data_IF_531056376045
#
_entry.id   IF_531056376045
#
_cell.length_a   1.000
_cell.length_b   1.000
_cell.length_c   1.000
_cell.angle_alpha   90.00
_cell.angle_beta   90.00
_cell.angle_gamma   90.00
#
_symmetry.space_group_name_H-M   'P 1'
#
loop_
_entity.id
_entity.type
_entity.pdbx_description
1 polymer ?
#
# COMPACT_ATOMS: atom_id res chain seq x y z
N UNK A 1 57.37 -2.96 3.69
CA UNK A 1 56.12 -2.62 3.12
C UNK A 1 55.32 -3.43 3.94
N UNK A 2 55.20 -3.27 5.36
CA UNK A 2 53.97 -3.62 5.57
C UNK A 2 53.58 -2.91 7.07
N UNK A 3 53.91 -2.08 7.61
CA UNK A 3 53.53 -0.91 8.26
C UNK A 3 52.19 -0.17 7.34
N UNK A 4 52.70 0.59 6.50
CA UNK A 4 51.45 1.38 5.55
C UNK A 4 50.25 1.24 5.34
N UNK A 5 49.97 -0.21 5.09
CA UNK A 5 49.03 -1.07 4.99
C UNK A 5 48.02 -0.90 5.72
N UNK A 6 48.64 -1.11 7.22
CA UNK A 6 47.57 -1.48 8.58
C UNK A 6 47.92 0.27 8.88
N UNK A 7 48.06 1.46 8.82
CA UNK A 7 47.59 2.39 9.10
C UNK A 7 47.01 3.17 8.28
N UNK A 8 46.47 2.79 6.84
CA UNK A 8 45.22 2.77 6.18
C UNK A 8 44.11 2.10 6.41
N UNK A 9 44.53 1.23 7.07
CA UNK A 9 43.70 0.28 7.27
C UNK A 9 42.69 1.10 8.83
N UNK A 10 43.75 0.92 9.36
CA UNK A 10 43.24 2.25 10.93
C UNK A 10 42.21 2.52 10.25
N UNK A 11 42.99 4.09 9.97
CA UNK A 11 42.21 5.47 9.76
C UNK A 11 41.18 4.72 8.96
N UNK A 12 40.74 3.79 7.55
CA UNK A 12 39.62 4.06 7.29
C UNK A 12 38.46 3.12 7.92
N UNK A 13 39.20 2.39 8.98
CA UNK A 13 38.10 1.88 9.99
C UNK A 13 37.51 2.72 11.11
N UNK A 14 38.24 3.74 11.43
CA UNK A 14 38.33 5.16 12.20
C UNK A 14 37.16 6.23 11.51
N UNK A 15 37.37 6.07 10.42
CA UNK A 15 36.71 6.87 9.55
C UNK A 15 34.96 6.37 9.34
N UNK A 16 34.84 5.24 9.53
CA UNK A 16 33.97 4.69 9.22
C UNK A 16 33.28 4.73 10.41
N UNK A 17 34.07 4.81 11.76
CA UNK A 17 33.22 4.47 13.49
C UNK A 17 33.20 6.05 13.71
N UNK A 18 33.93 6.59 12.42
CA UNK A 18 33.15 8.52 13.52
C UNK A 18 32.03 8.95 12.29
N UNK A 19 31.97 8.39 11.42
CA UNK A 19 30.40 8.31 10.65
C UNK A 19 28.82 7.94 11.99
N UNK A 20 29.12 8.03 12.85
CA UNK A 20 28.19 7.53 13.67
C UNK A 20 26.57 7.89 13.69
N UNK A 21 26.37 7.99 12.24
CA UNK A 21 24.90 7.46 11.76
C UNK A 21 24.65 6.09 11.88
N UNK A 22 24.34 5.40 12.84
CA UNK A 22 23.24 4.07 13.05
C UNK A 22 22.35 4.18 11.75
N UNK A 23 23.19 3.16 10.78
CA UNK A 23 22.02 3.45 9.50
C UNK A 23 21.08 2.08 10.32
N UNK A 24 20.50 2.22 10.88
CA UNK A 24 19.27 1.19 11.21
C UNK A 24 18.99 0.70 10.06
N UNK A 25 19.37 -0.26 9.52
CA UNK A 25 18.84 -1.02 8.45
C UNK A 25 17.30 -1.78 8.39
N UNK A 26 16.34 -1.39 7.95
CA UNK A 26 15.42 -1.52 8.40
C UNK A 26 15.13 -2.84 7.87
N UNK A 27 14.52 -3.47 8.60
CA UNK A 27 14.22 -5.48 8.53
C UNK A 27 13.83 -5.67 7.82
N UNK A 28 14.34 -6.30 6.51
CA UNK A 28 13.38 -7.11 5.19
C UNK A 28 13.79 -8.77 5.29
N UNK A 29 12.23 -9.16 5.33
CA UNK A 29 12.09 -10.41 5.41
C UNK A 29 11.41 -11.11 3.75
N UNK A 30 11.62 -12.07 3.68
CA UNK A 30 11.27 -12.82 2.87
C UNK A 30 9.79 -12.70 2.78
N UNK A 31 8.43 -12.77 1.79
CA UNK A 31 7.33 -13.06 1.91
C UNK A 31 6.98 -14.34 2.04
N UNK A 32 7.44 -15.32 2.83
CA UNK A 32 7.32 -16.50 3.04
C UNK A 32 6.19 -16.70 4.53
N UNK A 33 5.22 -17.86 4.94
CA UNK A 33 4.85 -17.93 6.19
C UNK A 33 5.34 -17.04 7.34
N UNK A 34 6.65 -17.07 7.47
CA UNK A 34 7.21 -16.60 8.59
C UNK A 34 7.37 -15.22 8.51
N UNK A 35 7.68 -14.47 7.28
CA UNK A 35 7.80 -13.39 6.89
C UNK A 35 6.54 -12.41 7.34
N UNK A 36 5.46 -13.14 6.94
CA UNK A 36 4.08 -12.75 6.48
C UNK A 36 3.22 -12.88 8.54
N UNK A 37 3.96 -13.53 8.74
CA UNK A 37 3.33 -13.50 10.20
C UNK A 37 4.35 -12.50 11.14
N UNK A 38 5.38 -12.60 10.84
CA UNK A 38 6.14 -11.16 11.67
C UNK A 38 5.45 -10.08 11.46
N UNK A 39 5.19 -9.77 9.70
CA UNK A 39 4.62 -8.25 9.65
C UNK A 39 2.80 -8.10 9.58
N UNK A 40 2.58 -8.81 9.70
CA UNK A 40 1.03 -9.18 10.12
C UNK A 40 1.02 -8.54 12.36
N UNK A 41 1.94 -8.83 12.85
CA UNK A 41 2.38 -8.59 13.98
C UNK A 41 2.97 -7.31 14.50
N UNK A 42 3.51 -6.72 13.21
CA UNK A 42 3.87 -5.43 13.43
C UNK A 42 2.90 -4.98 12.99
N UNK A 43 2.25 -4.70 12.40
CA UNK A 43 0.37 -3.97 12.22
C UNK A 43 0.15 -3.91 13.28
N UNK A 44 -0.41 -5.29 13.92
CA UNK A 44 -1.46 -5.48 14.84
C UNK A 44 -0.76 -4.86 16.50
N UNK A 45 0.49 -4.16 16.62
CA UNK A 45 1.18 -3.52 17.41
C UNK A 45 1.49 -1.83 17.27
N UNK A 46 0.24 -1.56 16.06
CA UNK A 46 0.33 -0.39 14.99
C UNK A 46 1.77 0.19 13.98
N UNK A 47 2.66 -0.74 13.71
CA UNK A 47 3.90 -0.38 13.46
C UNK A 47 3.31 -0.55 12.11
N UNK A 48 4.30 -0.10 10.69
CA UNK A 48 4.36 0.25 9.91
C UNK A 48 5.29 -0.51 8.81
N UNK A 49 4.56 -0.94 7.95
CA UNK A 49 5.12 -1.97 7.21
C UNK A 49 5.15 -1.70 5.73
N UNK A 50 6.17 -1.98 4.85
CA UNK A 50 5.75 -2.12 3.10
C UNK A 50 6.06 -3.44 2.91
N UNK A 51 5.27 -3.74 1.75
CA UNK A 51 4.80 -5.19 0.95
C UNK A 51 4.31 -5.04 0.00
N UNK A 52 4.83 -5.88 -1.16
CA UNK A 52 4.46 -6.31 -2.86
C UNK A 52 2.62 -6.01 -2.64
N UNK A 53 2.54 -5.32 -3.72
CA UNK A 53 1.03 -5.94 -4.75
C UNK A 53 1.23 -5.92 -6.34
N UNK A 54 0.05 -5.86 -6.69
CA UNK A 54 0.15 -6.48 -8.28
C UNK A 54 1.08 -4.80 -9.01
N UNK A 55 0.72 -4.00 -8.57
CA UNK A 55 1.00 -2.47 -8.96
C UNK A 55 2.19 -1.89 -8.43
N UNK A 56 2.72 -1.42 -7.42
CA UNK A 56 3.88 -1.56 -6.73
C UNK A 56 4.01 -1.51 -5.44
N UNK A 57 5.27 -1.27 -4.81
CA UNK A 57 5.16 -1.42 -3.40
C UNK A 57 4.38 -0.50 -2.24
N UNK A 58 3.60 -0.86 -1.30
CA UNK A 58 2.76 -0.47 -0.59
C UNK A 58 3.23 -0.22 0.65
N UNK A 59 3.33 1.13 1.28
CA UNK A 59 3.48 1.52 2.75
C UNK A 59 1.92 1.28 3.32
N UNK A 60 1.74 0.82 4.27
CA UNK A 60 0.82 0.22 5.13
C UNK A 60 0.62 0.23 6.94
N UNK A 61 -0.10 0.14 7.45
CA UNK A 61 -0.83 -0.40 8.48
C UNK A 61 -2.16 0.00 8.71
N UNK A 62 -2.07 -0.54 10.10
CA UNK A 62 -3.89 -0.39 9.95
C UNK A 62 -4.39 0.61 10.35
N UNK A 63 -5.51 0.69 9.46
CA UNK A 63 -6.71 1.56 9.13
C UNK A 63 -7.18 2.30 9.87
N UNK A 64 -7.58 1.35 11.07
CA UNK A 64 -8.52 1.83 12.48
C UNK A 64 -7.64 2.03 13.17
N UNK A 65 -6.27 2.22 13.37
CA UNK A 65 -5.59 2.48 14.21
C UNK A 65 -4.89 4.12 13.65
N UNK A 66 -5.30 5.02 14.69
CA UNK A 66 -5.38 6.55 14.13
C UNK A 66 -3.56 7.05 14.12
N UNK A 67 -3.16 6.37 15.39
CA UNK A 67 -1.47 6.74 15.54
C UNK A 67 -0.74 6.48 14.42
N UNK A 68 -0.83 4.68 14.25
CA UNK A 68 -0.65 4.34 13.15
C UNK A 68 -0.56 5.23 11.62
N UNK A 69 -1.66 5.33 11.29
CA UNK A 69 -2.03 6.22 9.99
C UNK A 69 -1.59 7.84 10.42
N UNK A 70 -1.51 8.34 11.46
CA UNK A 70 -0.82 9.48 11.19
C UNK A 70 1.14 9.24 11.12
N UNK A 71 1.14 8.20 11.64
CA UNK A 71 2.78 7.93 11.28
C UNK A 71 3.11 7.75 9.77
N UNK A 72 2.18 6.59 9.22
CA UNK A 72 2.14 7.09 8.06
C UNK A 72 1.95 7.59 7.08
N UNK A 73 1.39 8.88 7.39
CA UNK A 73 1.05 10.27 6.61
C UNK A 73 2.57 10.87 7.10
N UNK A 74 3.12 10.69 7.91
CA UNK A 74 3.97 11.80 8.83
C UNK A 74 5.50 11.25 7.70
N UNK A 75 5.51 10.05 7.58
CA UNK A 75 6.61 9.31 6.81
C UNK A 75 6.46 9.32 5.29
N UNK A 76 5.08 9.56 4.68
CA UNK A 76 5.05 10.24 3.20
C UNK A 76 5.35 11.75 3.21
N UNK A 77 5.62 12.56 4.17
CA UNK A 77 5.59 13.75 4.04
C UNK A 77 4.49 14.91 3.32
N UNK A 78 5.00 15.59 2.84
CA UNK A 78 3.40 16.62 2.45
C UNK A 78 2.84 16.23 1.37
N UNK A 79 1.15 15.74 2.10
CA UNK A 79 0.30 15.30 0.94
C UNK A 79 -0.88 15.94 0.78
N UNK A 80 -1.71 16.20 -0.13
CA UNK A 80 -2.49 16.40 -0.35
C UNK A 80 -3.68 15.64 -0.78
N UNK A 81 -3.85 14.35 -1.01
CA UNK A 81 -4.69 12.93 -1.36
C UNK A 81 -4.88 12.56 -0.16
N UNK A 82 -6.02 11.30 0.12
CA UNK A 82 -5.79 10.60 0.94
C UNK A 82 -5.23 9.28 0.82
N UNK A 83 -5.10 8.84 1.83
CA UNK A 83 -4.40 7.34 1.49
C UNK A 83 -6.02 6.06 1.38
N UNK A 84 -5.48 5.38 -0.03
CA UNK A 84 -6.37 4.48 0.29
C UNK A 84 -6.22 3.09 1.20
N UNK A 85 -7.17 2.13 0.88
CA UNK A 85 -7.31 1.17 1.74
C UNK A 85 -7.31 -0.26 0.96
N UNK A 86 -6.22 -1.23 1.46
CA UNK A 86 -6.42 -2.32 0.48
C UNK A 86 -7.13 -3.30 1.26
N UNK A 87 -7.95 -3.92 0.80
CA UNK A 87 -9.19 -4.61 1.18
C UNK A 87 -9.03 -5.99 0.88
N UNK A 88 -9.32 -7.30 1.44
CA UNK A 88 -9.42 -8.81 0.89
C UNK A 88 -9.81 -9.28 -0.09
N UNK A 89 -11.40 -8.57 -0.05
CA UNK A 89 -12.36 -8.79 -0.58
C UNK A 89 -13.61 -7.76 -0.38
N UNK A 90 -14.74 -8.47 -1.20
CA UNK A 90 -15.72 -7.06 -0.92
C UNK A 90 -16.20 -7.33 0.57
N UNK A 91 -16.45 -8.08 0.82
CA UNK A 91 -17.06 -8.20 2.36
C UNK A 91 -16.26 -7.27 3.49
N UNK A 92 -15.12 -7.40 3.28
CA UNK A 92 -14.21 -6.53 4.47
C UNK A 92 -14.24 -5.26 3.53
N UNK A 93 -14.34 -4.53 2.36
CA UNK A 93 -15.06 -3.56 1.80
C UNK A 93 -16.01 -2.52 2.65
N UNK A 94 -17.05 -3.86 3.04
CA UNK A 94 -18.48 -3.44 3.12
C UNK A 94 -18.22 -3.18 4.77
N UNK A 95 -17.32 -3.08 5.11
CA UNK A 95 -17.20 -2.74 7.17
C UNK A 95 -16.69 -1.62 6.85
N UNK A 96 -15.77 -0.58 5.51
CA UNK A 96 -15.15 0.50 5.96
C UNK A 96 -15.83 1.26 5.13
N UNK A 97 -16.59 1.36 3.80
CA UNK A 97 -17.51 2.05 3.41
C UNK A 97 -18.72 1.35 2.56
N UNK A 98 -19.47 2.44 2.04
CA UNK A 98 -20.79 2.18 1.32
C UNK A 98 -20.48 1.50 -0.07
N UNK A 99 -21.13 0.70 -0.31
CA UNK A 99 -21.17 -0.33 -1.03
C UNK A 99 -22.19 -0.29 -2.01
N UNK A 100 -22.39 0.57 -2.68
CA UNK A 100 -24.01 0.43 -4.34
C UNK A 100 -23.60 -0.44 -4.93
N UNK A 101 -25.11 -0.87 -5.49
CA UNK A 101 -24.54 -1.65 -6.69
C UNK A 101 -23.57 -1.64 -7.73
N UNK A 102 -23.86 -0.69 -8.32
CA UNK A 102 -22.84 -0.55 -8.89
C UNK A 102 -21.66 -0.23 -8.87
N UNK A 103 -20.43 0.09 -7.70
CA UNK A 103 -19.67 -0.57 -7.01
C UNK A 103 -19.54 -2.19 -6.85
N UNK A 104 -20.37 -3.03 -6.33
CA UNK A 104 -20.43 -4.18 -6.55
C UNK A 104 -20.33 -4.74 -7.72
N UNK A 105 -20.91 -4.60 -8.86
CA UNK A 105 -20.70 -4.37 -10.22
C UNK A 105 -19.32 -4.55 -10.91
N UNK A 106 -18.69 -3.24 -10.34
CA UNK A 106 -17.39 -2.78 -10.46
C UNK A 106 -16.46 -3.98 -9.84
N UNK A 107 -16.63 -3.96 -8.77
CA UNK A 107 -15.55 -5.00 -8.03
C UNK A 107 -15.78 -6.02 -8.30
N UNK A 108 -16.66 -6.72 -8.83
CA UNK A 108 -16.90 -8.21 -9.52
C UNK A 108 -15.90 -8.56 -10.83
N UNK A 109 -15.59 -7.44 -11.21
CA UNK A 109 -15.29 -7.39 -12.35
C UNK A 109 -13.57 -7.60 -12.35
N UNK A 110 -13.47 -6.47 -11.56
CA UNK A 110 -11.96 -5.60 -11.60
C UNK A 110 -11.29 -6.07 -10.11
N UNK A 111 -12.08 -6.56 -9.48
CA UNK A 111 -11.49 -6.76 -8.08
C UNK A 111 -11.27 -8.50 -8.23
N UNK A 112 -10.12 -9.25 -7.30
CA UNK A 112 -8.46 -8.63 -7.17
C UNK A 112 -7.98 -7.51 -8.33
N UNK A 113 -7.53 -6.79 -8.06
CA UNK A 113 -6.38 -6.06 -9.62
C UNK A 113 -6.48 -4.65 -8.98
N UNK A 114 -6.16 -4.13 -10.02
CA UNK A 114 -5.87 -2.80 -10.27
C UNK A 114 -6.77 -1.54 -10.53
N UNK A 115 -7.52 -1.41 -9.54
CA UNK A 115 -8.53 -0.55 -9.34
C UNK A 115 -8.96 -0.13 -8.63
N UNK A 116 -8.83 1.03 -7.63
CA UNK A 116 -8.99 1.55 -6.87
C UNK A 116 -10.64 2.43 -6.77
N UNK A 117 -11.63 1.92 -6.13
CA UNK A 117 -13.06 2.80 -6.10
C UNK A 117 -12.99 3.73 -4.79
N UNK A 118 -13.52 5.36 -5.33
CA UNK A 118 -13.68 5.98 -3.68
C UNK A 118 -15.24 6.05 -3.86
N UNK A 119 -15.33 5.96 -2.91
CA UNK A 119 -16.48 5.44 -1.91
C UNK A 119 -16.99 6.38 -0.43
N UNK A 120 -18.30 6.61 -0.30
CA UNK A 120 -18.64 7.37 0.91
C UNK A 120 -18.06 6.40 2.21
N UNK A 121 -17.33 6.69 2.81
CA UNK A 121 -16.84 6.12 4.39
C UNK A 121 -17.56 5.67 5.20
N UNK A 122 -17.58 4.67 6.07
CA UNK A 122 -18.52 4.55 7.43
C UNK A 122 -17.96 5.05 8.82
N UNK A 123 -18.61 5.36 9.73
CA UNK A 123 -17.75 6.08 10.79
C UNK A 123 -16.50 5.42 11.40
N UNK A 124 -16.34 4.11 11.33
CA UNK A 124 -15.19 3.65 11.52
C UNK A 124 -13.69 3.46 11.44
N UNK A 125 -13.73 4.43 10.15
CA UNK A 125 -12.24 5.11 9.85
C UNK A 125 -11.94 6.01 10.38
N UNK A 126 -10.77 6.51 10.91
CA UNK A 126 -10.44 7.66 11.79
C UNK A 126 -10.18 8.87 10.46
N UNK A 127 -11.09 10.47 11.20
CA UNK A 127 -11.43 11.29 10.19
C UNK A 127 -9.69 11.71 9.39
N UNK A 128 -9.02 11.42 9.95
CA UNK A 128 -7.30 11.83 9.25
C UNK A 128 -7.53 11.01 7.82
N UNK A 129 -7.99 9.73 7.75
CA UNK A 129 -7.68 8.77 6.57
C UNK A 129 -9.03 9.64 5.82
N UNK A 130 -9.70 9.59 6.38
CA UNK A 130 -11.33 10.10 4.93
C UNK A 130 -11.84 11.53 5.64
N UNK A 131 -11.04 12.81 5.12
CA UNK A 131 -11.31 13.95 5.35
C UNK A 131 -12.36 14.44 4.74
N UNK A 132 -12.73 14.06 3.74
CA UNK A 132 -13.90 14.05 2.99
C UNK A 132 -14.88 13.29 2.93
N UNK A 133 -14.96 12.32 4.18
CA UNK A 133 -16.25 11.23 4.23
C UNK A 133 -16.45 10.34 3.71
N UNK A 134 -14.37 10.22 2.56
CA UNK A 134 -14.39 9.19 1.63
C UNK A 134 -13.23 8.27 1.87
N UNK A 135 -13.62 6.87 1.11
CA UNK A 135 -12.11 6.47 1.53
C UNK A 135 -12.15 5.74 -0.08
N UNK A 136 -10.84 5.46 -0.50
CA UNK A 136 -10.65 4.55 -1.66
C UNK A 136 -10.04 3.24 -1.00
N UNK A 137 -10.87 2.11 -1.63
CA UNK A 137 -10.72 1.15 -1.72
C UNK A 137 -10.37 0.13 -2.64
N UNK A 138 -9.53 -0.97 -2.89
CA UNK A 138 -8.96 -1.89 -3.70
C UNK A 138 -8.58 -3.00 -2.72
N UNK A 139 -9.06 -4.10 -3.37
CA UNK A 139 -8.61 -5.65 -3.79
C UNK A 139 -7.49 -5.85 -4.54
N UNK A 140 -6.12 -5.74 -4.02
CA UNK A 140 -5.16 -6.24 -4.60
C UNK A 140 -5.31 -7.33 -5.74
N UNK A 141 -4.39 -7.70 -6.80
CA UNK A 141 -3.91 -9.38 -7.19
C UNK A 141 -2.84 -9.80 -7.19
N UNK A 142 -3.00 -9.90 -6.11
CA UNK A 142 -1.07 -9.77 -5.35
C UNK A 142 -1.37 -11.26 -4.53
N UNK A 143 -1.17 -12.41 -4.41
CA UNK A 143 -1.22 -13.39 -3.32
C UNK A 143 -0.16 -13.47 -1.91
N UNK A 144 0.85 -12.63 -2.22
CA UNK A 144 0.99 -12.47 -0.68
C UNK A 144 0.26 -11.06 -0.08
N UNK A 145 0.00 -10.19 -1.14
CA UNK A 145 -0.67 -8.85 -0.40
C UNK A 145 -2.16 -9.61 0.05
N UNK A 146 -2.66 -10.39 -0.41
CA UNK A 146 -4.47 -11.47 -0.26
C UNK A 146 -3.78 -12.15 1.28
N UNK A 147 -2.76 -12.32 1.63
CA UNK A 147 -2.36 -13.65 2.58
C UNK A 147 -2.14 -12.42 3.65
N UNK A 148 -1.24 -11.84 3.54
CA UNK A 148 -1.17 -10.32 4.00
C UNK A 148 -2.32 -10.10 5.12
N UNK A 149 -3.04 -9.08 4.38
CA UNK A 149 -4.35 -8.73 4.55
C UNK A 149 -5.33 -10.00 5.06
N UNK A 150 -5.37 -11.22 4.81
CA UNK A 150 -6.14 -12.25 5.95
C UNK A 150 -5.66 -11.73 7.06
N UNK A 151 -4.15 -11.81 7.62
CA UNK A 151 -3.78 -11.76 8.80
C UNK A 151 -4.02 -10.80 9.56
N UNK A 152 -4.11 -9.52 8.37
CA UNK A 152 -4.55 -8.41 9.37
C UNK A 152 -5.69 -7.53 9.21
N UNK A 153 -6.74 -8.42 9.69
CA UNK A 153 -8.15 -8.67 9.63
C UNK A 153 -8.74 -7.90 8.76
N UNK A 154 -8.64 -8.16 7.61
CA UNK A 154 -8.78 -7.88 6.22
C UNK A 154 -8.72 -6.46 5.76
N UNK A 155 -8.06 -5.63 6.25
CA UNK A 155 -7.65 -4.51 5.35
C UNK A 155 -6.35 -3.84 6.04
N UNK A 156 -5.74 -3.11 4.84
CA UNK A 156 -4.62 -2.30 5.10
C UNK A 156 -4.42 -0.73 4.96
N UNK A 157 -3.88 -0.18 5.39
CA UNK A 157 -3.99 1.36 4.49
C UNK A 157 -2.78 1.03 3.16
N UNK A 158 -2.78 1.54 2.30
CA UNK A 158 -2.32 1.22 0.77
C UNK A 158 -1.64 2.07 0.08
N UNK A 159 -1.05 2.97 0.55
CA UNK A 159 0.09 3.99 -0.52
C UNK A 159 1.26 3.87 -1.29
N UNK A 160 1.76 4.26 -2.22
CA UNK A 160 2.32 3.86 -2.49
C UNK A 160 4.55 4.14 -1.59
N UNK A 161 5.17 3.00 -1.53
CA UNK A 161 6.36 3.19 -0.71
C UNK A 161 7.18 3.84 -1.16
N UNK A 162 7.30 4.95 -1.67
CA UNK A 162 7.60 5.85 -1.48
C UNK A 162 7.59 7.21 -1.24
N UNK A 163 8.57 8.43 -0.86
CA UNK A 163 8.30 9.97 -0.26
C UNK A 163 7.19 10.58 -1.74
N UNK A 164 6.39 11.53 -1.09
CA UNK A 164 5.65 12.05 -1.94
C UNK A 164 6.35 12.95 -2.88
N UNK A 165 6.37 12.72 -4.64
CA UNK A 165 6.88 13.55 -5.22
C UNK A 165 7.75 12.39 -6.14
N UNK A 166 8.28 11.35 -5.58
CA UNK A 166 9.21 10.31 -6.22
C UNK A 166 8.28 9.03 -6.85
N UNK A 167 9.19 8.51 -7.74
CA UNK A 167 8.85 7.60 -8.39
C UNK A 167 8.26 6.03 -7.49
N UNK A 168 7.20 6.00 -7.90
CA UNK A 168 6.90 4.46 -7.50
C UNK A 168 7.88 3.54 -7.16
N UNK A 169 8.34 2.86 -5.84
CA UNK A 169 8.95 1.35 -6.05
C UNK A 169 8.60 -0.21 -6.45
N UNK A 170 8.88 -0.47 -6.95
CA UNK A 170 9.19 -1.88 -7.27
C UNK A 170 9.34 -3.17 -7.12
N UNK A 171 10.62 -3.07 -5.72
CA UNK A 171 11.55 -4.10 -5.01
C UNK A 171 11.77 -3.87 -3.59
N UNK A 172 12.14 -4.54 -3.05
CA UNK A 172 12.04 -4.16 -1.67
C UNK A 172 13.45 -3.37 -1.24
N UNK A 173 14.58 -4.00 -2.09
CA UNK A 173 15.69 -2.80 -2.15
C UNK A 173 15.14 -1.61 -2.27
N UNK A 174 14.49 -1.06 -3.13
CA UNK A 174 13.95 0.45 -3.57
C UNK A 174 13.53 1.04 -2.48
N UNK A 175 13.11 0.09 -1.67
CA UNK A 175 11.96 0.52 -0.58
C UNK A 175 12.63 0.79 0.50
N UNK A 176 13.58 -0.03 0.94
CA UNK A 176 14.64 -0.05 1.66
C UNK A 176 15.60 1.28 1.74
N UNK A 177 16.29 1.77 -0.02
CA UNK A 177 16.49 2.76 0.03
C UNK A 177 15.80 4.04 0.49
N UNK A 178 14.37 3.90 0.05
CA UNK A 178 13.97 5.74 -0.18
C UNK A 178 13.32 5.64 1.17
N UNK A 179 12.64 4.61 1.82
CA UNK A 179 12.30 4.87 3.21
C UNK A 179 13.02 4.51 4.49
N UNK A 180 14.14 3.03 4.39
CA UNK A 180 14.76 3.14 5.25
C UNK A 180 13.81 2.37 6.85
N UNK A 181 14.45 3.12 7.97
CA UNK A 181 14.16 3.14 9.05
C UNK A 181 12.87 3.85 9.68
N UNK A 182 12.12 4.55 8.39
CA UNK A 182 11.47 5.45 8.73
C UNK A 182 9.82 4.06 8.70
N UNK A 183 9.74 2.86 8.67
CA UNK A 183 9.28 1.96 8.67
C UNK A 183 9.47 0.52 9.50
N UNK A 184 8.93 -0.03 9.88
CA UNK A 184 9.11 -1.11 10.72
C UNK A 184 9.68 -2.51 9.94
N UNK A 185 9.29 -2.70 9.36
CA UNK A 185 9.51 -3.86 8.53
C UNK A 185 9.42 -3.74 6.98
N UNK A 186 9.83 -4.33 5.97
CA UNK A 186 10.10 -4.75 4.53
C UNK A 186 10.01 -6.62 4.32
N UNK A 187 8.22 -6.40 3.87
CA UNK A 187 8.45 -7.50 3.37
C UNK A 187 8.77 -7.96 1.94
N UNK A 188 9.52 -8.60 1.55
CA UNK A 188 10.40 -9.26 -0.23
C UNK A 188 9.81 -9.84 -0.13
N UNK A 189 8.81 -10.02 -1.14
CA UNK A 189 7.59 -10.88 -2.08
C UNK A 189 8.48 -10.90 -3.90
N UNK A 190 9.78 -9.89 -4.02
CA UNK A 190 9.97 -9.95 -5.93
C UNK A 190 9.50 -8.68 -6.21
N UNK A 191 9.88 -8.47 -7.55
CA UNK A 191 9.50 -7.26 -8.02
C UNK A 191 8.04 -7.29 -8.44
N UNK A 192 7.45 -6.08 -8.77
CA UNK A 192 6.41 -5.84 -8.66
C UNK A 192 5.34 -6.51 -10.28
N UNK A 193 4.72 -6.82 -10.50
CA UNK A 193 4.37 -7.23 -11.83
C UNK A 193 4.29 -5.92 -12.75
N UNK A 194 3.37 -5.13 -12.68
CA UNK A 194 2.62 -3.40 -13.35
C UNK A 194 3.82 -2.70 -13.40
N UNK A 195 4.21 -2.47 -12.23
CA UNK A 195 5.14 -1.38 -11.86
C UNK A 195 4.51 0.39 -12.03
N UNK A 196 3.48 0.48 -12.50
CA UNK A 196 2.53 1.48 -12.80
C UNK A 196 1.48 1.18 -11.49
N UNK A 197 1.12 2.94 -11.15
CA UNK A 197 -0.51 2.71 -10.35
C UNK A 197 -1.72 2.54 -10.66
N UNK A 198 -2.68 1.90 -9.47
CA UNK A 198 -4.14 1.35 -10.07
C UNK A 198 -4.90 2.35 -10.95
N UNK A 199 -5.53 2.67 -11.30
CA UNK A 199 -6.87 3.45 -11.96
C UNK A 199 -7.43 3.83 -10.92
N UNK A 200 -8.00 5.33 -10.37
CA UNK A 200 -8.85 5.70 -9.34
C UNK A 200 -10.07 6.23 -9.81
N UNK A 201 -10.96 5.61 -9.96
CA UNK A 201 -12.34 6.03 -9.80
C UNK A 201 -13.71 6.09 -8.73
N UNK A 202 -13.86 7.35 -9.10
CA UNK A 202 -14.90 7.94 -8.08
C UNK A 202 -16.07 7.31 -8.20
N UNK A 203 -16.72 6.80 -7.39
CA UNK A 203 -18.27 6.11 -7.12
C UNK A 203 -19.18 7.01 -6.61
N UNK A 204 -18.91 8.20 -5.81
CA UNK A 204 -19.77 9.06 -4.61
C UNK A 204 -21.00 9.49 -5.50
N UNK A 205 -20.57 10.23 -6.65
CA UNK A 205 -21.56 10.76 -7.39
C UNK A 205 -22.40 9.68 -8.33
N UNK A 206 -23.60 10.16 -9.12
CA UNK A 206 -24.61 8.92 -9.85
C UNK A 206 -23.23 8.84 -11.26
N UNK A 207 -22.91 9.70 -11.28
CA UNK A 207 -21.83 9.65 -12.62
C UNK A 207 -20.47 9.55 -12.28
N UNK A 208 -20.02 8.27 -12.79
CA UNK A 208 -18.39 8.25 -11.86
C UNK A 208 -17.69 9.00 -12.53
N UNK A 209 -16.32 9.39 -11.91
CA UNK A 209 -15.09 10.10 -12.35
C UNK A 209 -13.78 9.65 -12.24
N UNK A 210 -13.17 9.53 -13.72
CA UNK A 210 -11.33 9.01 -13.16
C UNK A 210 -10.50 9.68 -12.34
N UNK A 211 -10.52 9.49 -10.98
CA UNK A 211 -9.52 10.78 -10.95
C UNK A 211 -7.95 10.61 -10.93
N UNK A 212 -7.49 9.16 -11.27
CA UNK A 212 -6.09 8.77 -11.72
C UNK A 212 -6.38 8.06 -12.73
N UNK A 213 -5.36 7.84 -14.01
CA UNK A 213 -5.51 6.94 -15.59
C UNK A 213 -4.77 5.64 -14.38
N UNK A 214 -4.91 4.89 -15.10
CA UNK A 214 -4.13 3.48 -14.26
C UNK A 214 -4.46 2.50 -15.80
N UNK A 215 -4.23 1.14 -15.28
CA UNK A 215 -4.43 -0.04 -16.37
C UNK A 215 -5.67 -0.32 -16.75
N UNK A 216 -6.53 -0.18 -15.65
CA UNK A 216 -8.25 0.21 -16.31
C UNK A 216 -8.57 1.40 -16.97
N UNK A 217 -8.88 1.08 -18.41
CA UNK A 217 -9.39 2.08 -19.07
C UNK A 217 -10.88 2.50 -18.97
N UNK A 218 -11.08 3.39 -19.20
CA UNK A 218 -12.93 4.23 -19.19
C UNK A 218 -14.11 3.63 -19.76
N UNK A 219 -13.07 3.31 -21.15
CA UNK A 219 -14.26 2.06 -21.77
C UNK A 219 -14.66 1.04 -21.45
N UNK A 220 -13.26 0.10 -20.26
CA UNK A 220 -13.96 -0.95 -19.77
C UNK A 220 -14.90 -0.85 -18.47
N UNK A 221 -14.34 0.92 -18.00
CA UNK A 221 -15.72 0.45 -16.71
C UNK A 221 -17.02 1.06 -17.34
N UNK A 222 -16.99 1.87 -18.34
CA UNK A 222 -18.23 1.60 -18.26
C UNK A 222 -19.12 0.88 -19.50
N UNK A 223 -18.54 0.13 -20.07
CA UNK A 223 -18.88 -0.93 -20.60
C UNK A 223 -19.34 -2.28 -19.10
N UNK A 224 -18.50 -2.28 -18.54
CA UNK A 224 -18.70 -2.71 -16.73
C UNK A 224 -20.29 -2.46 -16.42
N UNK A 225 -20.52 -1.10 -16.19
CA UNK A 225 -21.74 -0.70 -15.69
C UNK A 225 -22.73 -0.67 -16.67
N UNK A 226 -22.63 -0.36 -18.41
CA UNK A 226 -23.55 -0.76 -19.04
C UNK A 226 -24.06 -2.55 -19.42
N UNK A 227 -23.17 -3.22 -19.03
CA UNK A 227 -23.76 -4.85 -19.62
C UNK A 227 -24.52 -5.70 -18.29
N UNK A 228 -25.81 -4.96 -18.16
CA UNK A 228 -26.50 -5.25 -16.75
C UNK A 228 -27.89 -5.56 -17.33
N UNK A 229 -28.03 -5.73 -18.90
CA UNK A 229 -29.19 -6.15 -19.61
C UNK A 229 -29.40 -7.28 -20.24
N UNK A 230 -28.14 -8.41 -19.79
CA UNK A 230 -28.31 -9.64 -20.22
C UNK A 230 -27.91 -10.56 -19.73
N UNK A 231 -29.01 -10.94 -18.76
CA UNK A 231 -28.58 -12.11 -17.95
C UNK A 231 -30.40 -12.80 -17.46
N UNK A 232 -31.08 -13.03 -18.14
CA UNK A 232 -32.30 -13.26 -18.22
C UNK A 232 -32.80 -13.64 -19.52
N UNK A 233 -32.67 -15.23 -19.22
CA UNK A 233 -32.93 -16.42 -20.39
C UNK A 233 -32.36 -17.62 -19.88
#
# INVERSE_FOLDING_TARGET
MGQSRRLIFKQFAALVASVGSSISLVRVLKADLEGLTAAADVVGKGGLICYPTDTVYGLGCDPLNSSAVERAMRVKGTRTKPMPVLVKDIENAERLAQIPNRARKIARKFWPGPLTMVLPALEVLPNILVPDGTVGLRSPKHAVCLNLLGLCSGALVGTSANLTGNSPVVSADQVARELGDRVDLVLDGGTTPLGVASTVVDLTQPTFTILREGPIGRLEIMRCLRGGTQDSY
#
